data_IF_160545775476
#
_entry.id   IF_160545775476
#
_cell.length_a   1.000
_cell.length_b   1.000
_cell.length_c   1.000
_cell.angle_alpha   90.00
_cell.angle_beta   90.00
_cell.angle_gamma   90.00
#
_symmetry.space_group_name_H-M   'P 1'
#
loop_
_entity.id
_entity.type
_entity.pdbx_description
1 polymer ?
#
# COMPACT_ATOMS: atom_id res chain seq x y z
N UNK A 1 -41.04 -6.32 38.10
CA UNK A 1 -41.22 -7.60 37.31
C UNK A 1 -39.91 -7.00 36.07
N UNK A 2 -38.51 -7.16 36.54
CA UNK A 2 -37.28 -7.04 35.72
C UNK A 2 -37.27 -7.27 34.12
N UNK A 3 -37.07 -6.12 33.46
CA UNK A 3 -37.08 -6.95 32.17
C UNK A 3 -36.00 -6.40 31.54
N UNK A 4 -35.05 -7.23 31.37
CA UNK A 4 -33.23 -6.82 31.07
C UNK A 4 -33.49 -6.58 29.49
N UNK A 5 -32.52 -5.53 28.85
CA UNK A 5 -32.35 -5.09 27.73
C UNK A 5 -31.12 -6.51 27.36
N UNK A 6 -31.04 -6.82 26.22
CA UNK A 6 -30.37 -7.76 26.15
C UNK A 6 -29.38 -6.89 25.49
N UNK A 7 -28.12 -7.39 25.15
CA UNK A 7 -27.03 -6.46 24.27
C UNK A 7 -27.43 -6.21 23.04
N UNK A 8 -27.17 -4.74 22.66
CA UNK A 8 -27.34 -4.88 20.86
C UNK A 8 -26.00 -5.18 20.04
N UNK A 9 -26.13 -6.45 19.42
CA UNK A 9 -24.82 -6.87 18.82
C UNK A 9 -24.18 -5.90 17.50
N UNK A 10 -22.76 -5.99 17.88
CA UNK A 10 -22.02 -4.80 16.83
C UNK A 10 -22.73 -5.60 15.69
N UNK A 11 -23.39 -5.16 14.83
CA UNK A 11 -23.28 -5.91 13.50
C UNK A 11 -22.36 -5.66 12.07
N UNK A 12 -21.22 -4.83 12.49
CA UNK A 12 -20.04 -5.05 11.46
C UNK A 12 -18.76 -4.80 12.14
N UNK A 13 -18.01 -5.95 12.04
CA UNK A 13 -16.85 -6.18 12.27
C UNK A 13 -16.34 -5.51 11.02
N UNK A 14 -15.59 -4.57 10.95
CA UNK A 14 -14.72 -3.96 9.87
C UNK A 14 -13.29 -4.67 9.99
N UNK A 15 -12.78 -5.15 8.97
CA UNK A 15 -11.47 -5.53 9.19
C UNK A 15 -10.67 -4.29 8.75
N UNK A 16 -9.26 -4.12 10.01
CA UNK A 16 -8.38 -3.18 9.94
C UNK A 16 -7.76 -2.78 8.98
N UNK A 17 -8.56 -2.09 7.60
CA UNK A 17 -7.97 -2.11 6.13
C UNK A 17 -6.46 -0.98 6.21
N UNK A 18 -6.84 0.18 6.73
CA UNK A 18 -6.39 1.25 6.91
C UNK A 18 -5.04 1.19 7.52
N UNK A 19 -4.94 0.25 8.19
CA UNK A 19 -3.42 0.31 8.76
C UNK A 19 -2.05 -0.20 7.78
N UNK A 20 -2.00 0.44 6.32
CA UNK A 20 -1.27 0.17 5.31
C UNK A 20 -0.26 -0.59 5.08
N UNK A 21 -0.29 -1.98 6.43
CA UNK A 21 0.27 -3.41 5.77
C UNK A 21 -0.42 -4.02 4.73
N UNK A 22 -2.02 -4.15 4.76
CA UNK A 22 -2.21 -4.64 3.79
C UNK A 22 -1.47 -4.69 2.34
N UNK A 23 -2.21 -2.71 2.01
CA UNK A 23 -1.82 -1.83 0.76
C UNK A 23 -0.17 -2.50 0.15
N UNK A 24 0.55 -2.32 1.42
CA UNK A 24 1.91 -2.54 1.17
C UNK A 24 2.25 -3.64 0.63
N UNK A 25 1.58 -5.03 1.50
CA UNK A 25 1.56 -6.52 0.85
C UNK A 25 1.67 -6.33 -0.33
N UNK A 26 0.40 -6.04 -1.04
CA UNK A 26 -0.31 -6.36 -2.14
C UNK A 26 0.49 -5.70 -3.27
N UNK A 27 0.61 -4.62 -2.96
CA UNK A 27 2.12 -3.75 -3.58
C UNK A 27 3.50 -4.17 -3.84
N UNK A 28 3.91 -4.89 -2.87
CA UNK A 28 5.48 -5.12 -2.86
C UNK A 28 5.54 -6.64 -3.36
N UNK A 29 4.21 -7.43 -3.39
CA UNK A 29 4.32 -8.84 -4.20
C UNK A 29 3.98 -8.48 -5.24
N UNK A 30 3.40 -7.77 -6.02
CA UNK A 30 3.24 -7.24 -7.44
C UNK A 30 4.48 -6.57 -7.53
N UNK A 31 4.71 -5.11 -7.23
CA UNK A 31 5.74 -4.70 -7.83
C UNK A 31 7.24 -5.66 -8.09
N UNK A 32 7.57 -6.06 -6.95
CA UNK A 32 8.40 -6.97 -6.93
C UNK A 32 8.70 -8.63 -7.85
N UNK A 33 7.40 -9.06 -7.95
CA UNK A 33 7.18 -9.89 -9.17
C UNK A 33 7.71 -9.37 -10.68
N UNK A 34 6.81 -7.88 -10.84
CA UNK A 34 6.83 -7.39 -12.40
C UNK A 34 8.46 -7.34 -12.53
N UNK A 35 8.82 -6.26 -11.44
CA UNK A 35 10.07 -5.67 -11.86
C UNK A 35 11.28 -6.80 -12.15
N UNK A 36 11.43 -7.52 -11.22
CA UNK A 36 12.12 -8.69 -11.40
C UNK A 36 12.37 -9.52 -12.47
N UNK A 37 11.28 -10.52 -12.85
CA UNK A 37 10.63 -10.88 -13.96
C UNK A 37 11.50 -9.80 -15.30
N UNK A 38 10.88 -8.68 -15.25
CA UNK A 38 11.48 -7.98 -15.89
C UNK A 38 12.97 -7.82 -16.18
N UNK A 39 13.70 -7.89 -14.94
CA UNK A 39 15.14 -7.55 -15.01
C UNK A 39 15.53 -8.69 -15.73
N UNK A 40 15.27 -9.91 -15.43
CA UNK A 40 15.52 -11.38 -15.41
C UNK A 40 15.49 -11.47 -17.16
N UNK A 41 14.65 -11.36 -17.67
CA UNK A 41 14.22 -11.28 -18.90
C UNK A 41 15.09 -10.25 -20.00
N UNK A 42 15.45 -8.80 -19.16
CA UNK A 42 16.16 -8.10 -20.17
C UNK A 42 17.71 -8.63 -20.04
N UNK A 43 18.19 -9.14 -19.09
CA UNK A 43 19.65 -9.52 -19.14
C UNK A 43 19.46 -11.01 -19.88
N UNK A 44 18.56 -11.93 -19.86
CA UNK A 44 18.81 -12.61 -20.96
C UNK A 44 18.08 -12.69 -22.14
N UNK A 45 17.78 -11.50 -22.43
CA UNK A 45 18.04 -11.08 -23.48
C UNK A 45 19.39 -10.30 -24.53
N UNK A 46 20.44 -9.99 -23.33
CA UNK A 46 21.77 -9.47 -23.61
C UNK A 46 22.95 -11.08 -23.38
N UNK A 47 22.54 -11.47 -22.27
CA UNK A 47 23.38 -12.63 -21.99
C UNK A 47 22.39 -13.96 -21.45
N UNK A 48 22.76 -15.31 -21.87
CA UNK A 48 21.96 -16.46 -21.41
C UNK A 48 22.89 -17.12 -20.65
N UNK A 49 24.12 -16.34 -19.86
CA UNK A 49 24.79 -17.17 -18.99
C UNK A 49 23.92 -16.95 -17.51
N UNK A 50 23.91 -18.15 -16.56
CA UNK A 50 23.10 -18.18 -15.73
C UNK A 50 23.80 -17.41 -14.54
N UNK A 51 24.69 -17.81 -14.52
CA UNK A 51 25.91 -16.74 -13.25
C UNK A 51 25.03 -15.18 -13.32
N UNK A 52 25.27 -13.97 -14.19
CA UNK A 52 25.02 -12.89 -14.73
C UNK A 52 23.97 -12.81 -13.99
N UNK A 53 22.55 -13.77 -14.87
CA UNK A 53 21.23 -13.73 -14.27
C UNK A 53 20.92 -13.77 -12.51
N UNK A 54 21.51 -14.73 -12.58
CA UNK A 54 21.46 -14.93 -10.69
C UNK A 54 21.92 -13.66 -10.24
N UNK A 55 23.19 -13.51 -10.15
CA UNK A 55 23.53 -12.24 -9.57
C UNK A 55 22.92 -11.11 -9.66
N UNK A 56 22.52 -11.03 -10.94
CA UNK A 56 21.27 -9.49 -11.44
C UNK A 56 20.16 -9.45 -10.68
N UNK A 57 19.51 -10.68 -10.79
CA UNK A 57 17.73 -10.92 -10.34
C UNK A 57 18.30 -10.81 -8.54
N UNK A 58 19.42 -11.04 -7.62
CA UNK A 58 19.16 -11.74 -6.28
C UNK A 58 19.33 -9.98 -6.05
N UNK A 59 20.52 -9.34 -6.72
CA UNK A 59 20.87 -7.82 -6.81
C UNK A 59 19.64 -6.79 -7.14
N UNK A 60 18.89 -6.99 -7.92
CA UNK A 60 18.04 -6.51 -8.36
C UNK A 60 16.46 -6.86 -7.19
N UNK A 61 16.38 -8.24 -6.58
CA UNK A 61 15.54 -8.09 -5.97
C UNK A 61 15.89 -7.41 -4.22
N UNK A 62 17.48 -7.72 -3.76
CA UNK A 62 17.41 -7.17 -2.33
C UNK A 62 17.59 -5.74 -2.66
N UNK A 63 18.08 -5.21 -3.75
CA UNK A 63 18.10 -3.43 -4.02
C UNK A 63 16.47 -2.83 -4.11
N UNK A 64 15.66 -3.52 -4.71
CA UNK A 64 14.44 -3.58 -4.94
C UNK A 64 14.00 -3.87 -2.98
N UNK A 65 13.58 -4.36 -2.82
CA UNK A 65 12.78 -4.74 -1.35
C UNK A 65 13.42 -3.69 -0.31
N UNK A 66 15.04 -3.65 -0.24
CA UNK A 66 15.18 -2.69 0.83
C UNK A 66 15.00 -0.77 0.10
N UNK A 67 14.82 -0.80 -0.74
CA UNK A 67 14.41 0.79 -1.60
C UNK A 67 13.26 0.75 -1.24
N UNK A 68 11.94 -0.27 -1.53
CA UNK A 68 10.77 -0.18 -0.94
C UNK A 68 10.29 0.02 0.35
N UNK A 69 10.98 -1.15 1.26
CA UNK A 69 11.05 -0.48 2.42
C UNK A 69 11.26 0.43 3.26
N UNK A 70 12.90 1.23 2.71
CA UNK A 70 13.24 2.34 2.73
C UNK A 70 11.91 3.29 2.44
N UNK A 71 11.37 3.61 1.26
CA UNK A 71 10.03 4.43 0.87
C UNK A 71 8.86 3.71 1.56
N UNK A 72 8.71 3.43 1.92
CA UNK A 72 7.41 2.65 3.18
C UNK A 72 7.36 3.54 4.01
N UNK A 73 8.63 2.85 5.19
CA UNK A 73 8.87 3.44 6.25
C UNK A 73 8.83 5.22 6.19
N UNK A 74 9.68 6.15 5.23
CA UNK A 74 10.13 7.09 5.25
C UNK A 74 8.83 8.23 4.98
N UNK A 75 7.86 7.45 4.28
CA UNK A 75 6.38 8.02 3.76
C UNK A 75 5.41 8.28 5.07
N UNK A 76 5.23 6.49 5.68
CA UNK A 76 4.11 6.27 6.70
C UNK A 76 4.81 7.53 8.12
N UNK A 77 6.12 7.35 8.29
CA UNK A 77 6.45 8.10 9.30
C UNK A 77 6.46 9.88 9.41
N UNK A 78 6.88 10.35 7.55
CA UNK A 78 6.57 11.16 7.14
C UNK A 78 5.32 11.73 7.22
N UNK A 79 4.31 10.93 7.15
CA UNK A 79 2.65 10.95 7.20
C UNK A 79 2.31 11.27 8.59
N UNK A 80 2.53 10.92 9.82
CA UNK A 80 2.26 10.52 10.93
C UNK A 80 2.85 11.72 11.22
N UNK A 81 3.86 12.13 11.48
CA UNK A 81 4.86 13.56 11.78
C UNK A 81 4.20 14.66 11.71
N UNK A 82 3.18 14.72 10.08
CA UNK A 82 2.56 16.08 9.54
C UNK A 82 1.14 15.84 10.99
N UNK A 83 0.68 14.76 10.78
CA UNK A 83 -0.67 14.93 11.76
C UNK A 83 -0.38 14.92 13.15
N UNK A 84 0.61 14.59 13.75
CA UNK A 84 1.43 14.85 15.19
C UNK A 84 1.36 16.22 15.61
N UNK A 85 2.16 17.23 14.01
CA UNK A 85 1.87 18.34 14.28
C UNK A 85 0.97 19.41 14.05
N UNK A 86 -0.31 18.81 13.30
CA UNK A 86 -1.61 19.27 13.76
C UNK A 86 -2.48 19.31 14.55
N UNK A 87 -2.26 18.03 15.26
CA UNK A 87 -2.97 17.75 16.31
C UNK A 87 -2.30 18.59 17.58
N UNK A 88 -1.08 19.06 17.37
CA UNK A 88 -0.89 19.85 18.40
C UNK A 88 -1.13 21.22 18.28
N UNK A 89 -0.99 21.74 17.14
CA UNK A 89 -1.63 22.91 16.54
C UNK A 89 -3.06 23.47 17.20
N UNK A 90 -3.73 21.77 17.17
CA UNK A 90 -5.23 21.88 16.94
C UNK A 90 -5.18 21.82 18.69
N UNK A 91 -5.04 21.48 19.63
CA UNK A 91 -4.96 21.11 21.08
C UNK A 91 -4.23 22.67 21.89
N UNK A 92 -3.76 23.37 20.95
CA UNK A 92 -3.49 24.12 21.47
C UNK A 92 -4.50 25.47 20.96
N UNK A 93 -5.22 25.30 19.54
CA UNK A 93 -6.14 26.38 19.25
C UNK A 93 -7.53 25.90 20.32
N UNK A 94 -7.88 25.10 20.64
CA UNK A 94 -8.68 24.32 21.86
C UNK A 94 -8.36 25.27 23.13
N UNK A 95 -7.56 25.32 23.32
CA UNK A 95 -6.83 25.50 24.94
C UNK A 95 -7.02 27.32 24.82
N UNK A 96 -6.69 27.92 23.87
CA UNK A 96 -6.79 29.53 23.67
C UNK A 96 -7.58 30.33 23.44
N UNK A 97 -8.42 29.42 22.17
CA UNK A 97 -9.62 30.12 21.77
C UNK A 97 -10.99 28.80 21.66
N UNK A 98 -11.12 28.44 22.73
CA UNK A 98 -12.62 27.42 22.75
C UNK A 98 -13.89 28.35 21.94
N UNK A 99 -13.94 28.99 22.37
CA UNK A 99 -15.10 29.87 21.64
C UNK A 99 -15.19 30.10 19.96
N UNK A 100 -14.10 30.21 19.50
CA UNK A 100 -13.30 30.07 18.06
C UNK A 100 -13.74 28.63 17.44
N UNK A 101 -12.78 28.19 18.11
CA UNK A 101 -13.31 26.39 18.17
C UNK A 101 -14.42 25.92 17.76
N UNK A 102 -15.30 25.99 18.69
CA UNK A 102 -16.65 25.61 18.77
C UNK A 102 -17.48 26.26 17.53
N UNK A 103 -17.14 27.89 17.70
CA UNK A 103 -18.01 28.13 15.98
C UNK A 103 -17.42 27.56 15.02
N UNK A 104 -16.40 27.60 14.89
CA UNK A 104 -15.40 26.44 13.60
C UNK A 104 -16.00 25.26 13.49
N UNK A 105 -16.33 24.23 14.32
CA UNK A 105 -16.91 22.93 14.85
C UNK A 105 -18.68 23.00 14.25
N UNK A 106 -19.38 23.90 14.59
CA UNK A 106 -20.40 23.88 14.62
C UNK A 106 -20.78 24.67 12.34
N UNK A 107 -19.62 25.28 12.17
CA UNK A 107 -19.58 25.05 10.79
C UNK A 107 -19.69 24.38 9.87
N UNK A 108 -19.04 23.84 10.44
CA UNK A 108 -18.84 22.28 9.55
C UNK A 108 -19.75 21.57 9.41
N UNK A 109 -20.23 21.46 11.14
CA UNK A 109 -21.53 20.34 11.24
C UNK A 109 -22.73 20.90 10.14
N UNK A 110 -23.27 23.12 10.13
CA UNK A 110 -23.52 23.10 9.13
C UNK A 110 -23.47 22.50 7.59
N UNK A 111 -22.21 22.94 7.23
CA UNK A 111 -22.04 22.24 5.89
C UNK A 111 -22.01 20.58 5.59
N UNK A 112 -21.84 19.77 6.85
CA UNK A 112 -22.55 18.35 6.66
C UNK A 112 -24.16 17.95 6.87
N UNK A 113 -25.03 19.53 6.86
CA UNK A 113 -26.34 19.56 6.69
C UNK A 113 -27.19 19.03 8.25
N UNK A 114 -26.53 19.67 9.29
CA UNK A 114 -27.23 20.20 10.54
C UNK A 114 -27.81 21.41 10.51
N UNK A 115 -29.18 21.94 10.99
CA UNK A 115 -29.37 23.14 11.24
C UNK A 115 -28.54 23.58 11.93
N UNK A 116 -28.00 25.08 11.54
CA UNK A 116 -27.20 26.04 12.90
C UNK A 116 -27.56 26.16 14.17
N UNK A 117 -29.12 25.93 14.35
CA UNK A 117 -29.53 25.99 16.14
C UNK A 117 -28.70 24.70 16.38
N UNK A 118 -29.32 23.38 15.89
CA UNK A 118 -28.28 22.15 16.15
C UNK A 118 -26.93 22.09 16.35
N UNK A 119 -26.76 22.53 15.27
CA UNK A 119 -25.08 22.68 15.07
C UNK A 119 -24.01 23.26 15.77
N UNK A 120 -24.81 24.30 16.40
CA UNK A 120 -24.11 25.23 17.51
C UNK A 120 -24.31 24.12 19.23
N UNK A 121 -25.38 23.50 19.48
CA UNK A 121 -25.05 22.67 20.62
C UNK A 121 -24.36 21.35 20.64
N UNK A 122 -24.34 20.73 19.35
CA UNK A 122 -23.95 19.68 19.02
C UNK A 122 -22.49 19.86 19.30
N UNK A 123 -21.64 21.01 18.93
CA UNK A 123 -20.55 21.55 18.72
C UNK A 123 -20.05 21.80 20.32
N UNK A 124 -20.51 23.00 20.70
CA UNK A 124 -20.73 23.17 22.31
C UNK A 124 -20.67 21.73 23.40
N UNK A 125 -21.72 21.14 23.03
CA UNK A 125 -21.15 19.30 23.85
C UNK A 125 -20.23 19.04 23.64
N UNK A 126 -19.64 18.28 22.34
CA UNK A 126 -18.26 18.03 22.43
C UNK A 126 -17.15 18.77 22.71
N UNK A 127 -17.22 20.47 22.39
CA UNK A 127 -16.27 21.11 23.19
C UNK A 127 -15.76 21.18 24.45
N UNK A 128 -16.94 20.16 25.37
CA UNK A 128 -17.16 20.29 26.96
C UNK A 128 -15.66 19.40 27.09
N UNK A 129 -15.30 18.30 26.62
CA UNK A 129 -14.15 17.75 27.26
C UNK A 129 -12.68 17.91 25.81
N UNK A 130 -11.98 18.73 26.11
CA UNK A 130 -10.93 18.71 25.61
C UNK A 130 -10.26 17.69 24.44
N UNK A 131 -10.66 16.37 25.20
CA UNK A 131 -10.14 15.28 24.21
C UNK A 131 -11.22 14.46 23.42
N UNK A 132 -12.20 15.11 23.56
CA UNK A 132 -13.28 14.62 22.49
C UNK A 132 -13.20 15.37 21.42
N UNK A 133 -13.01 17.21 21.83
CA UNK A 133 -13.00 18.01 21.04
C UNK A 133 -11.47 17.79 20.01
N UNK A 134 -10.58 17.65 20.24
CA UNK A 134 -9.28 17.52 19.49
C UNK A 134 -9.76 16.04 18.47
N UNK A 135 -10.05 15.06 19.57
CA UNK A 135 -10.60 13.62 18.41
C UNK A 135 -11.70 14.28 17.00
N UNK A 136 -13.02 15.03 17.44
CA UNK A 136 -13.95 15.53 16.54
C UNK A 136 -13.41 16.21 15.86
N UNK A 137 -12.45 17.27 16.00
CA UNK A 137 -11.66 18.49 15.06
C UNK A 137 -11.11 17.76 13.91
N UNK A 138 -9.94 16.65 14.93
CA UNK A 138 -9.25 15.85 14.18
C UNK A 138 -9.94 15.02 12.91
N UNK A 139 -11.16 14.75 13.25
CA UNK A 139 -11.39 13.99 11.78
C UNK A 139 -12.32 14.55 10.95
N UNK A 140 -13.25 15.70 11.71
CA UNK A 140 -14.30 16.46 11.04
C UNK A 140 -13.41 17.67 9.96
N UNK A 141 -12.26 18.07 11.14
CA UNK A 141 -11.24 19.90 10.11
C UNK A 141 -10.10 18.55 8.95
N UNK A 142 -9.68 17.87 9.73
CA UNK A 142 -7.97 17.55 9.92
C UNK A 142 -8.31 16.15 8.52
N UNK A 143 -9.33 15.30 8.49
CA UNK A 143 -9.76 14.33 7.87
C UNK A 143 -8.91 13.19 8.78
N UNK A 144 -8.30 13.16 9.37
CA UNK A 144 -7.57 12.11 9.96
C UNK A 144 -7.95 11.69 11.02
N UNK A 145 -7.89 10.20 11.22
CA UNK A 145 -8.04 9.23 12.78
C UNK A 145 -6.93 9.40 13.12
N UNK A 146 -6.69 9.94 14.40
CA UNK A 146 -5.66 9.93 14.80
C UNK A 146 -5.24 9.26 15.67
N UNK A 147 -6.14 7.93 15.94
CA UNK A 147 -5.74 6.47 15.98
C UNK A 147 -5.26 5.45 15.69
N UNK A 148 -5.34 5.63 14.03
CA UNK A 148 -5.29 4.79 12.85
C UNK A 148 -3.45 5.06 12.06
N UNK A 149 -3.18 5.54 12.80
CA UNK A 149 -1.81 6.41 11.71
C UNK A 149 -0.80 5.16 10.93
N UNK A 150 -1.27 3.98 11.69
CA UNK A 150 -0.75 2.87 11.38
C UNK A 150 0.96 2.48 12.06
N UNK A 151 1.35 1.94 11.67
CA UNK A 151 3.39 1.24 12.29
C UNK A 151 4.24 1.63 10.69
N UNK A 152 5.03 2.71 10.60
CA UNK A 152 5.36 2.70 9.84
C UNK A 152 7.00 1.47 9.44
N UNK A 153 7.61 0.95 11.02
CA UNK A 153 8.04 0.03 10.89
C UNK A 153 7.33 -1.61 10.24
N UNK A 154 6.16 -1.88 10.67
CA UNK A 154 5.65 -2.89 10.17
C UNK A 154 4.72 -3.08 8.76
N UNK A 155 4.97 -1.61 8.10
CA UNK A 155 4.44 -1.26 6.59
C UNK A 155 5.94 -2.00 6.05
N UNK A 156 6.84 -1.04 6.31
CA UNK A 156 7.74 -0.96 5.87
C UNK A 156 8.58 -2.82 5.79
N UNK A 157 8.88 -3.95 6.64
CA UNK A 157 8.75 -5.06 6.90
C UNK A 157 7.59 -5.76 5.89
N UNK A 158 6.44 -5.18 5.60
CA UNK A 158 6.11 -5.74 5.40
C UNK A 158 5.81 -6.34 3.70
N UNK A 159 6.40 -4.83 3.44
CA UNK A 159 6.37 -4.55 1.52
C UNK A 159 8.21 -5.25 1.47
N UNK A 160 8.79 -4.86 2.44
CA UNK A 160 10.17 -5.99 2.26
C UNK A 160 9.65 -7.08 1.72
N UNK A 161 9.21 -8.09 2.88
CA UNK A 161 9.09 -9.52 2.52
C UNK A 161 8.07 -9.69 1.29
N UNK A 162 6.77 -9.03 1.37
CA UNK A 162 6.54 -8.94 -0.18
C UNK A 162 6.84 -8.76 -1.32
N UNK A 163 7.94 -7.96 -1.15
CA UNK A 163 8.49 -7.69 -2.77
C UNK A 163 9.97 -8.61 -2.75
N UNK A 164 10.35 -9.07 -1.58
CA UNK A 164 11.32 -10.36 -1.63
C UNK A 164 10.67 -11.84 -2.39
N UNK A 165 9.69 -11.95 -1.73
CA UNK A 165 8.73 -13.42 -1.69
C UNK A 165 8.53 -12.88 -3.61
N UNK A 166 7.99 -12.05 -4.19
CA UNK A 166 7.49 -11.80 -5.05
C UNK A 166 8.72 -11.77 -6.63
N UNK A 167 9.83 -11.16 -6.07
CA UNK A 167 10.97 -11.21 -6.90
C UNK A 167 11.41 -12.32 -6.86
N UNK A 168 11.25 -13.30 -5.74
CA UNK A 168 11.94 -14.38 -5.79
C UNK A 168 11.15 -15.62 -6.82
N UNK A 169 10.46 -15.43 -7.18
CA UNK A 169 9.43 -16.30 -8.31
C UNK A 169 10.30 -16.44 -9.56
N UNK A 170 10.35 -15.56 -10.04
CA UNK A 170 11.19 -15.65 -11.79
C UNK A 170 12.64 -16.11 -11.38
N UNK A 171 13.26 -16.07 -10.18
CA UNK A 171 14.36 -16.68 -9.90
C UNK A 171 14.63 -17.99 -9.58
N UNK A 172 13.32 -19.02 -9.69
CA UNK A 172 13.20 -20.17 -9.67
C UNK A 172 13.77 -21.09 -10.55
N UNK A 173 13.40 -20.40 -11.98
CA UNK A 173 14.18 -21.74 -12.60
C UNK A 173 15.60 -21.35 -13.35
N UNK A 174 16.14 -20.44 -12.64
CA UNK A 174 17.51 -20.03 -12.75
C UNK A 174 18.31 -20.56 -12.16
N UNK A 175 17.50 -21.60 -10.61
CA UNK A 175 19.07 -21.85 -9.72
C UNK A 175 19.30 -22.81 -9.52
N UNK A 176 18.61 -23.66 -10.83
CA UNK A 176 19.00 -24.84 -11.49
C UNK A 176 19.16 -25.32 -13.16
N UNK A 177 18.50 -23.96 -13.82
CA UNK A 177 18.32 -23.80 -15.26
C UNK A 177 19.32 -22.80 -15.83
N UNK A 178 19.50 -23.13 -16.88
CA UNK A 178 20.37 -22.16 -17.71
C UNK A 178 19.91 -22.43 -18.93
N UNK A 179 19.93 -21.22 -19.81
CA UNK A 179 19.85 -21.48 -21.60
C UNK A 179 18.39 -20.47 -21.92
N UNK A 180 18.32 -21.00 -23.13
CA UNK A 180 16.46 -20.44 -23.43
C UNK A 180 15.36 -21.34 -22.29
N UNK A 181 16.46 -22.30 -22.40
CA UNK A 181 14.95 -22.88 -21.33
C UNK A 181 14.45 -22.26 -19.92
N UNK A 182 15.25 -21.67 -19.26
CA UNK A 182 15.69 -21.28 -18.25
C UNK A 182 14.43 -19.66 -18.38
N UNK A 183 14.89 -18.92 -19.16
CA UNK A 183 14.10 -17.75 -19.86
C UNK A 183 12.65 -18.07 -19.91
N UNK A 184 12.52 -18.75 -20.52
CA UNK A 184 10.65 -19.31 -21.11
C UNK A 184 9.86 -19.47 -19.49
N UNK A 185 10.92 -20.87 -18.88
CA UNK A 185 10.38 -21.07 -17.54
C UNK A 185 9.87 -19.65 -16.73
N UNK A 186 10.84 -18.72 -16.53
CA UNK A 186 11.09 -17.43 -15.96
C UNK A 186 9.85 -16.38 -16.13
N UNK A 187 9.55 -16.64 -17.45
CA UNK A 187 8.49 -15.70 -17.91
C UNK A 187 7.71 -16.28 -17.96
N UNK A 188 7.21 -17.57 -18.16
CA UNK A 188 5.55 -18.66 -17.82
C UNK A 188 5.76 -18.23 -16.25
N UNK A 189 6.26 -18.40 -15.69
CA UNK A 189 6.58 -18.60 -14.00
C UNK A 189 5.79 -17.08 -13.74
N UNK A 190 6.46 -15.91 -14.23
CA UNK A 190 6.42 -14.83 -13.68
C UNK A 190 5.06 -14.03 -14.32
N UNK A 191 4.68 -14.72 -15.10
CA UNK A 191 3.12 -13.98 -15.84
C UNK A 191 1.97 -15.17 -15.11
N UNK A 192 2.65 -16.45 -14.98
CA UNK A 192 1.32 -17.00 -14.63
C UNK A 192 1.07 -16.87 -12.66
N UNK A 193 2.42 -16.04 -11.87
CA UNK A 193 1.97 -15.72 -10.71
C UNK A 193 1.57 -14.42 -10.73
N UNK A 194 1.85 -13.60 -11.47
CA UNK A 194 0.75 -12.04 -11.72
C UNK A 194 -0.63 -11.90 -12.16
N UNK A 195 -0.86 -13.15 -12.64
CA UNK A 195 -1.91 -14.00 -12.79
C UNK A 195 -2.75 -14.21 -11.66
N UNK A 196 -1.93 -14.87 -10.78
CA UNK A 196 -3.06 -15.43 -9.35
C UNK A 196 -2.55 -14.05 -8.58
N UNK A 197 -1.61 -13.31 -8.18
CA UNK A 197 -1.87 -12.16 -7.71
C UNK A 197 -3.12 -11.47 -8.01
N UNK A 198 -3.06 -11.28 -9.18
CA UNK A 198 -4.42 -10.53 -9.99
C UNK A 198 -5.73 -10.94 -9.54
N UNK A 199 -5.61 -12.22 -9.53
CA UNK A 199 -7.22 -12.99 -9.48
C UNK A 199 -7.67 -12.97 -7.85
N UNK A 200 -6.58 -13.23 -6.96
CA UNK A 200 -6.76 -12.97 -5.83
C UNK A 200 -7.29 -12.02 -5.23
N UNK A 201 -6.62 -10.46 -5.78
CA UNK A 201 -6.62 -9.58 -5.65
C UNK A 201 -8.50 -8.91 -5.73
N UNK A 202 -8.62 -9.27 -7.20
CA UNK A 202 -9.72 -9.50 -7.62
C UNK A 202 -10.91 -10.11 -6.86
N UNK A 203 -10.82 -11.26 -6.13
CA UNK A 203 -11.88 -12.04 -5.37
C UNK A 203 -11.36 -11.02 -4.03
N UNK A 204 -10.74 -10.34 -3.30
CA UNK A 204 -10.29 -9.88 -2.32
C UNK A 204 -11.12 -8.60 -2.51
N UNK A 205 -11.68 -7.84 -3.90
CA UNK A 205 -11.99 -6.72 -3.83
C UNK A 205 -13.69 -6.95 -4.77
N UNK A 206 -14.35 -7.93 -4.65
CA UNK A 206 -15.49 -8.24 -5.25
C UNK A 206 -15.37 -7.90 -7.02
N UNK A 207 -14.13 -7.82 -7.48
CA UNK A 207 -14.19 -7.52 -9.32
C UNK A 207 -14.21 -8.43 -10.26
N UNK A 208 -14.31 -8.45 -10.83
CA UNK A 208 -14.10 -9.37 -11.56
C UNK A 208 -12.27 -10.24 -12.43
N UNK A 209 -12.57 -11.09 -11.91
CA UNK A 209 -11.40 -11.96 -12.05
C UNK A 209 -10.70 -11.68 -13.22
N UNK A 210 -10.91 -12.33 -14.45
CA UNK A 210 -10.70 -11.93 -15.38
C UNK A 210 -10.14 -10.91 -15.98
N UNK A 211 -10.83 -9.61 -15.82
CA UNK A 211 -10.42 -8.22 -16.06
C UNK A 211 -8.85 -8.06 -15.90
N UNK A 212 -9.28 -8.29 -14.02
CA UNK A 212 -8.09 -7.75 -13.51
C UNK A 212 -6.74 -8.61 -13.66
N UNK A 213 -7.41 -10.14 -13.97
CA UNK A 213 -6.07 -10.78 -14.12
C UNK A 213 -5.04 -10.05 -15.61
N UNK A 214 -6.04 -10.18 -16.77
CA UNK A 214 -5.86 -9.68 -17.65
C UNK A 214 -4.99 -8.01 -18.03
N UNK A 215 -5.60 -7.16 -17.23
CA UNK A 215 -4.37 -5.85 -16.81
C UNK A 215 -3.66 -6.40 -16.34
N UNK A 216 -3.26 -7.16 -15.13
CA UNK A 216 -2.21 -7.51 -14.76
C UNK A 216 -1.21 -8.37 -15.44
N UNK A 217 -1.49 -8.93 -15.96
CA UNK A 217 -0.55 -9.94 -17.06
C UNK A 217 -0.32 -8.67 -18.82
N UNK A 218 -0.75 -7.78 -18.94
CA UNK A 218 -0.53 -6.56 -19.82
C UNK A 218 0.50 -5.76 -19.21
N UNK A 219 0.64 -5.24 -18.54
CA UNK A 219 1.57 -4.52 -17.75
C UNK A 219 2.56 -5.28 -17.78
N UNK A 220 2.64 -6.64 -16.69
CA UNK A 220 3.56 -7.38 -17.05
C UNK A 220 4.36 -7.67 -18.06
N UNK A 221 3.67 -8.21 -19.03
CA UNK A 221 3.99 -8.99 -20.35
C UNK A 221 4.86 -7.64 -21.28
N UNK A 222 4.06 -6.63 -21.18
CA UNK A 222 4.90 -5.20 -21.64
C UNK A 222 6.34 -4.70 -20.92
N UNK A 223 6.22 -4.95 -19.66
CA UNK A 223 7.44 -5.03 -18.81
C UNK A 223 8.38 -5.56 -19.59
N UNK A 224 7.99 -6.60 -19.39
CA UNK A 224 8.78 -7.73 -20.35
C UNK A 224 9.39 -7.50 -21.45
N UNK A 225 8.78 -7.60 -22.38
CA UNK A 225 8.81 -7.17 -24.22
C UNK A 225 9.53 -5.90 -24.29
N UNK A 226 9.49 -4.63 -23.16
CA UNK A 226 10.25 -3.64 -23.20
C UNK A 226 11.91 -3.89 -22.73
N UNK A 227 12.35 -4.55 -21.18
CA UNK A 227 13.33 -5.01 -20.98
C UNK A 227 13.63 -5.65 -21.83
N UNK A 228 13.41 -6.96 -22.59
CA UNK A 228 13.97 -7.66 -23.14
C UNK A 228 14.35 -7.11 -24.63
N UNK A 229 13.86 -5.91 -24.77
CA UNK A 229 13.95 -5.55 -26.34
C UNK A 229 15.08 -4.72 -25.95
N UNK A 230 15.37 -4.25 -24.86
CA UNK A 230 16.87 -3.07 -24.69
C UNK A 230 17.36 -4.00 -23.97
N UNK A 231 17.74 -4.94 -23.67
CA UNK A 231 18.45 -6.29 -23.24
C UNK A 231 19.40 -6.53 -24.39
N UNK A 232 18.32 -6.78 -25.23
CA UNK A 232 18.83 -7.26 -26.71
C UNK A 232 19.56 -6.37 -27.74
N UNK A 233 19.00 -5.06 -27.91
CA UNK A 233 20.33 -4.18 -28.50
C UNK A 233 21.39 -3.85 -27.70
N UNK A 234 20.87 -3.29 -25.93
CA UNK A 234 22.49 -3.02 -25.36
C UNK A 234 23.41 -4.18 -25.50
N UNK A 235 23.08 -5.73 -25.74
CA UNK A 235 23.99 -6.55 -25.59
C UNK A 235 24.32 -6.89 -26.84
N UNK A 236 23.63 -6.57 -28.46
CA UNK A 236 24.34 -6.16 -29.40
C UNK A 236 25.17 -5.20 -30.04
N UNK A 237 25.36 -4.23 -29.01
CA UNK A 237 26.27 -3.24 -29.14
C UNK A 237 27.46 -3.18 -27.94
N UNK A 238 27.68 -4.08 -27.44
CA UNK A 238 28.48 -4.41 -26.25
C UNK A 238 29.44 -5.76 -26.14
N UNK A 239 28.84 -6.66 -27.15
CA UNK A 239 29.31 -7.89 -27.53
C UNK A 239 30.27 -7.48 -29.12
#
# INVERSE_FOLDING_TARGET
MSGGLGPTGMVHRHRNIQGGTARAAVFGVSDGLVSNVALILGIAGASTDPTIVRVAGVTGLMAGAISMAAGEYVSLKAQAELVERELAIERTSIAENPEAETAELAAIYVERGLAPEQAKVVAAELMSDPEVALDVHAREELGVDPTQLGSPLAAATVSFLAFALGSFVPLIPWLGGSGTGAVWASALLGVGATATVGGMLARLTERSVVRTAIRQMLVAGGSCVATYLIGGILGASVG
#
